data_IF_941848683856
#
_entry.id   IF_941848683856
#
_cell.length_a   1.000
_cell.length_b   1.000
_cell.length_c   1.000
_cell.angle_alpha   90.00
_cell.angle_beta   90.00
_cell.angle_gamma   90.00
#
_symmetry.space_group_name_H-M   'P 1'
#
loop_
_entity.id
_entity.type
_entity.pdbx_description
1 polymer ?
#
# COMPACT_ATOMS: atom_id res chain seq x y z
N UNK A 1 18.16 6.01 -13.33
CA UNK A 1 18.56 4.72 -13.67
C UNK A 1 20.11 4.75 -14.42
N UNK A 2 20.99 5.25 -13.53
CA UNK A 2 22.34 5.41 -14.14
C UNK A 2 23.58 4.75 -12.53
N UNK A 3 22.97 4.31 -11.61
CA UNK A 3 23.93 3.72 -10.21
C UNK A 3 23.74 2.62 -10.26
N UNK A 4 22.94 1.88 -10.30
CA UNK A 4 23.30 0.49 -9.99
C UNK A 4 24.44 -0.58 -11.57
N UNK A 5 24.50 0.20 -11.98
CA UNK A 5 25.37 0.29 -13.68
C UNK A 5 26.89 -0.34 -12.79
N UNK A 6 27.05 1.18 -12.19
CA UNK A 6 28.12 1.72 -11.27
C UNK A 6 28.71 0.69 -10.60
N UNK A 7 27.60 0.10 -9.49
CA UNK A 7 28.18 -0.68 -8.45
C UNK A 7 28.58 -2.27 -8.89
N UNK A 8 27.79 -2.87 -10.24
CA UNK A 8 27.56 -3.52 -10.69
C UNK A 8 28.65 -4.25 -11.26
N UNK A 9 29.65 -2.90 -12.33
CA UNK A 9 31.21 -2.54 -12.65
C UNK A 9 32.01 -2.77 -11.25
N UNK A 10 31.97 -2.13 -9.85
CA UNK A 10 32.54 -2.28 -9.21
C UNK A 10 32.62 -3.49 -8.20
N UNK A 11 31.48 -4.17 -8.27
CA UNK A 11 31.63 -5.72 -7.74
C UNK A 11 32.18 -6.92 -8.43
N UNK A 12 31.91 -6.62 -10.20
CA UNK A 12 32.32 -7.33 -10.63
C UNK A 12 34.04 -7.07 -10.95
N UNK A 13 34.61 -6.18 -10.95
CA UNK A 13 35.92 -5.94 -10.58
C UNK A 13 36.69 -6.20 -9.73
N UNK A 14 36.51 -5.93 -8.56
CA UNK A 14 36.69 -6.68 -6.80
C UNK A 14 36.82 -8.01 -6.92
N UNK A 15 35.43 -8.68 -7.77
CA UNK A 15 35.67 -10.25 -8.09
C UNK A 15 36.94 -11.16 -8.66
N UNK A 16 36.90 -10.03 -9.74
CA UNK A 16 37.94 -10.76 -10.84
C UNK A 16 38.85 -10.55 -10.47
N UNK A 17 39.32 -9.89 -9.68
CA UNK A 17 40.98 -9.87 -8.93
C UNK A 17 41.08 -10.78 -8.24
N UNK A 18 40.17 -11.80 -7.84
CA UNK A 18 40.49 -12.90 -6.87
C UNK A 18 39.75 -13.74 -6.86
N UNK A 19 38.65 -14.28 -8.52
CA UNK A 19 37.88 -15.73 -8.57
C UNK A 19 38.04 -15.77 -10.08
N UNK A 20 38.65 -14.86 -10.92
CA UNK A 20 38.41 -14.46 -12.02
C UNK A 20 37.54 -14.58 -12.77
N UNK A 21 36.96 -14.04 -14.11
CA UNK A 21 35.99 -13.50 -15.27
C UNK A 21 34.87 -14.14 -15.09
N UNK A 22 34.99 -15.25 -14.67
CA UNK A 22 33.36 -16.31 -14.85
C UNK A 22 32.41 -16.32 -13.84
N UNK A 23 33.66 -16.31 -12.29
CA UNK A 23 32.81 -16.74 -11.08
C UNK A 23 32.62 -15.23 -10.45
N UNK A 24 33.24 -14.24 -11.27
CA UNK A 24 32.93 -12.89 -10.64
C UNK A 24 31.64 -12.19 -11.54
N UNK A 25 30.98 -13.09 -12.69
CA UNK A 25 30.10 -12.80 -13.66
C UNK A 25 28.49 -13.27 -12.79
N UNK A 26 28.80 -15.07 -12.13
CA UNK A 26 27.82 -15.58 -11.90
C UNK A 26 27.59 -15.02 -10.30
N UNK A 27 28.20 -14.28 -9.45
CA UNK A 27 28.43 -14.08 -8.10
C UNK A 27 27.70 -12.58 -8.49
N UNK A 28 27.87 -11.28 -9.45
CA UNK A 28 27.22 -10.38 -9.97
C UNK A 28 25.93 -10.57 -10.27
N UNK A 29 25.68 -11.20 -10.97
CA UNK A 29 24.55 -12.05 -11.49
C UNK A 29 23.39 -12.57 -9.74
N UNK A 30 23.99 -13.49 -9.35
CA UNK A 30 23.19 -13.61 -8.22
C UNK A 30 22.89 -12.47 -7.52
N UNK A 31 23.83 -12.13 -6.69
CA UNK A 31 23.42 -10.22 -6.32
C UNK A 31 22.69 -9.98 -6.85
N UNK A 32 22.84 -9.42 -8.13
CA UNK A 32 21.16 -8.65 -8.65
C UNK A 32 20.52 -9.40 -8.19
N UNK A 33 19.62 -10.63 -8.80
CA UNK A 33 19.10 -11.35 -8.43
C UNK A 33 17.94 -11.63 -7.04
N UNK A 34 19.00 -10.99 -6.16
CA UNK A 34 18.57 -11.40 -4.59
C UNK A 34 18.48 -10.07 -4.53
N UNK A 35 18.76 -8.57 -5.28
CA UNK A 35 18.57 -7.48 -4.60
C UNK A 35 16.69 -6.61 -5.29
N UNK A 36 16.86 -7.84 -6.65
CA UNK A 36 16.03 -7.33 -6.94
C UNK A 36 14.54 -8.56 -6.19
N UNK A 37 14.72 -9.71 -6.11
CA UNK A 37 14.01 -9.79 -5.37
C UNK A 37 13.96 -9.30 -3.96
N UNK A 38 14.44 -8.97 -3.28
CA UNK A 38 14.39 -8.34 -1.64
C UNK A 38 13.54 -6.70 -1.95
N UNK A 39 13.64 -6.04 -3.03
CA UNK A 39 13.43 -4.82 -3.57
C UNK A 39 11.34 -5.18 -3.95
N UNK A 40 11.18 -5.92 -4.93
CA UNK A 40 9.84 -6.61 -4.66
C UNK A 40 8.89 -7.20 -3.41
N UNK A 41 9.67 -7.39 -2.81
CA UNK A 41 9.06 -8.18 -1.49
C UNK A 41 8.39 -6.67 -0.13
N UNK A 42 9.89 -5.77 -0.60
CA UNK A 42 9.73 -4.38 0.09
C UNK A 42 8.33 -3.84 -0.68
N UNK A 43 8.59 -3.65 -1.99
CA UNK A 43 7.41 -2.92 -2.76
C UNK A 43 5.79 -3.57 -2.37
N UNK A 44 5.64 -4.69 -2.21
CA UNK A 44 4.56 -5.32 -2.43
C UNK A 44 4.11 -4.86 -0.30
N UNK A 45 5.05 -4.79 -0.24
CA UNK A 45 4.91 -4.44 1.39
C UNK A 45 4.27 -2.74 1.60
N UNK A 46 5.01 -1.94 0.66
CA UNK A 46 4.52 -0.99 1.11
C UNK A 46 2.81 -0.58 0.05
N UNK A 47 2.18 -1.77 -0.92
CA UNK A 47 0.91 -1.97 -1.20
C UNK A 47 -0.46 -1.41 -0.01
N UNK A 48 0.95 -2.49 0.95
CA UNK A 48 -0.57 -1.91 2.24
C UNK A 48 -0.98 -0.39 3.42
N UNK A 49 0.03 0.53 2.53
CA UNK A 49 -0.28 1.50 2.99
C UNK A 49 -1.37 2.10 1.69
N UNK A 50 -2.06 1.55 0.65
CA UNK A 50 -2.95 1.93 -0.10
C UNK A 50 -4.30 1.13 0.37
N UNK A 51 -3.79 0.07 0.80
CA UNK A 51 -4.75 -0.92 1.64
C UNK A 51 -5.45 -0.25 3.05
N UNK A 52 -4.73 0.47 3.58
CA UNK A 52 -4.71 1.69 4.84
C UNK A 52 -5.62 2.77 4.40
N UNK A 53 -5.61 3.28 3.19
CA UNK A 53 -5.80 4.75 2.56
C UNK A 53 -7.82 4.08 2.14
N UNK A 54 -7.51 3.08 1.31
CA UNK A 54 -8.76 2.24 1.13
C UNK A 54 -9.45 2.09 2.61
N UNK A 55 -8.87 1.65 3.54
CA UNK A 55 -9.95 0.96 4.76
C UNK A 55 -10.29 2.48 5.23
N UNK A 56 -9.44 4.07 5.46
CA UNK A 56 -10.02 4.49 6.19
C UNK A 56 -11.53 5.33 5.34
N UNK A 57 -11.25 5.32 4.08
CA UNK A 57 -12.03 5.75 2.90
C UNK A 57 -13.68 4.89 2.93
N UNK A 58 -13.67 3.75 3.16
CA UNK A 58 -14.97 2.67 3.59
C UNK A 58 -15.15 3.03 5.16
N UNK A 59 -13.90 3.16 5.93
CA UNK A 59 -14.81 3.76 6.96
C UNK A 59 -15.38 4.95 7.31
N UNK A 60 -14.88 6.31 6.64
CA UNK A 60 -15.46 6.94 5.97
C UNK A 60 -17.23 6.83 5.76
N UNK A 61 -17.40 6.49 4.69
CA UNK A 61 -18.28 6.63 3.97
C UNK A 61 -19.21 5.50 4.70
N UNK A 62 -19.25 4.28 5.67
CA UNK A 62 -19.86 4.10 6.41
C UNK A 62 -20.33 4.63 7.13
N UNK A 63 -19.75 5.85 8.10
CA UNK A 63 -20.19 6.48 9.07
C UNK A 63 -21.08 7.39 8.33
N UNK A 64 -20.75 7.94 7.21
CA UNK A 64 -21.94 9.01 7.23
C UNK A 64 -23.00 8.41 6.71
N UNK A 65 -22.82 7.03 6.56
CA UNK A 65 -24.36 6.58 5.94
C UNK A 65 -25.14 5.91 7.20
N UNK A 66 -24.76 5.74 8.52
CA UNK A 66 -25.22 5.70 9.55
C UNK A 66 -25.76 6.90 10.09
N UNK A 67 -24.82 7.84 9.93
CA UNK A 67 -25.38 9.24 10.32
C UNK A 67 -26.88 9.48 9.53
N UNK A 68 -26.65 9.46 8.43
CA UNK A 68 -28.06 9.66 7.39
C UNK A 68 -29.00 9.01 8.28
N UNK A 69 -28.76 7.36 8.05
CA UNK A 69 -29.77 6.99 8.67
C UNK A 69 -30.39 7.21 9.94
N UNK A 70 -29.53 7.65 10.79
CA UNK A 70 -29.56 7.88 11.85
C UNK A 70 -30.76 9.13 12.21
N UNK A 71 -30.35 9.70 11.17
CA UNK A 71 -31.30 11.22 10.69
C UNK A 71 -32.40 10.73 10.41
N UNK A 72 -32.29 10.67 9.14
CA UNK A 72 -33.81 10.07 8.76
C UNK A 72 -34.82 9.59 9.58
N UNK A 73 -34.35 8.09 10.69
CA UNK A 73 -35.33 8.20 11.21
C UNK A 73 -35.59 8.70 12.65
N UNK A 74 -34.96 9.51 13.16
CA UNK A 74 -35.23 11.01 14.04
C UNK A 74 -36.16 11.78 13.15
N UNK A 75 -36.20 12.19 11.91
CA UNK A 75 -37.10 12.78 11.68
C UNK A 75 -38.68 12.01 11.20
N UNK A 76 -38.53 11.09 10.98
CA UNK A 76 -39.43 10.05 10.98
C UNK A 76 -40.47 9.99 12.08
N UNK A 77 -39.91 10.26 13.50
CA UNK A 77 -40.18 10.08 14.55
C UNK A 77 -40.93 11.39 15.07
N UNK A 78 -40.10 12.17 14.82
CA UNK A 78 -40.53 13.68 15.06
C UNK A 78 -42.08 14.31 14.53
N UNK A 79 -42.15 13.33 12.92
CA UNK A 79 -42.70 14.07 12.28
C UNK A 79 -44.62 13.06 12.75
N UNK A 80 -44.30 12.09 13.35
CA UNK A 80 -45.10 11.40 13.83
C UNK A 80 -46.10 12.24 14.85
N UNK A 81 -44.85 12.54 16.16
CA UNK A 81 -45.26 12.93 17.37
C UNK A 81 -46.40 14.19 16.86
N UNK A 82 -45.28 15.21 16.15
CA UNK A 82 -46.18 16.25 15.31
C UNK A 82 -47.11 16.32 14.72
N UNK A 83 -47.70 14.68 14.04
CA UNK A 83 -48.28 14.85 13.76
C UNK A 83 -50.00 13.92 14.81
N UNK A 84 -49.58 13.77 15.47
CA UNK A 84 -50.10 13.30 16.94
C UNK A 84 -50.34 14.63 17.80
N UNK A 85 -49.66 15.93 17.99
CA UNK A 85 -50.51 16.85 18.52
C UNK A 85 -51.21 17.75 17.40
N UNK A 86 -51.06 17.54 16.19
CA UNK A 86 -51.91 18.49 15.56
C UNK A 86 -53.31 17.79 15.50
N UNK A 87 -53.37 16.64 15.72
CA UNK A 87 -54.43 16.02 15.09
C UNK A 87 -55.68 15.73 16.88
N UNK A 88 -54.90 16.60 17.53
CA UNK A 88 -55.69 16.55 19.00
C UNK A 88 -56.45 18.09 19.01
#
# INVERSE_FOLDING_TARGET
>A
MPTATISEIHLFNALKLRLGEKEAEELVTFVKQKVENEIDDKASKFSTKDDISKLETKLAETKVDIIKWVFSFFVAIALMIIGLYIKK
#
